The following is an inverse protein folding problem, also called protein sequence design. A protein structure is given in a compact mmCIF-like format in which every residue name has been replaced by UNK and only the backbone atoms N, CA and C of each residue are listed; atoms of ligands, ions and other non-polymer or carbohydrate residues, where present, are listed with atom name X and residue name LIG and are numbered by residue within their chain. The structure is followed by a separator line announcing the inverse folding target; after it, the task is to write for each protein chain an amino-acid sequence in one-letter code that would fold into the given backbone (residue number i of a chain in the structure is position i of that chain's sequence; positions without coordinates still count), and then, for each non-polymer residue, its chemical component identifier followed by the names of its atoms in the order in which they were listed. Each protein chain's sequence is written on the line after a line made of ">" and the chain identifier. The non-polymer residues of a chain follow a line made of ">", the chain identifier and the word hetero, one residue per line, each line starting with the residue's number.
data_IF_058941586202
#
_entry.id   IF_058941586202
#
_cell.length_a   1.000
_cell.length_b   1.000
_cell.length_c   1.000
_cell.angle_alpha   90.00
_cell.angle_beta   90.00
_cell.angle_gamma   90.00
#
_symmetry.space_group_name_H-M   'P 1'
#
loop_
_entity.id
_entity.type
_entity.pdbx_description
1 polymer ?
#
# COMPACT_ATOMS: atom_id res chain seq x y z
N UNK A 1 -2.77 17.16 19.26
CA UNK A 1 -4.12 17.00 17.79
C UNK A 1 -5.07 15.38 17.77
N UNK A 2 -5.78 15.55 17.55
CA UNK A 2 -6.59 14.76 17.57
C UNK A 2 -7.22 14.03 16.26
N UNK A 3 -6.61 12.47 15.64
CA UNK A 3 -7.17 12.44 14.36
C UNK A 3 -7.11 11.01 14.44
N UNK A 4 -7.99 10.84 13.35
CA UNK A 4 -8.86 9.34 13.37
C UNK A 4 -8.29 9.05 11.47
N UNK A 5 -7.45 7.68 11.74
CA UNK A 5 -7.43 7.03 10.27
C UNK A 5 -7.98 6.19 9.45
N UNK A 6 -8.37 6.38 8.32
CA UNK A 6 -9.37 5.74 7.70
C UNK A 6 -8.46 5.09 5.99
N UNK A 7 -8.73 3.95 6.18
CA UNK A 7 -7.22 2.98 5.64
C UNK A 7 -8.64 2.48 4.43
N UNK A 8 -7.94 2.50 3.02
CA UNK A 8 -8.89 1.63 2.22
C UNK A 8 -7.91 0.59 1.84
N UNK A 9 -8.58 -0.69 2.38
CA UNK A 9 -7.71 -1.67 1.44
C UNK A 9 -7.91 -2.49 0.21
N UNK A 10 -8.97 -2.05 -0.08
CA UNK A 10 -9.09 -3.08 -1.67
C UNK A 10 -9.27 -1.89 -3.35
N UNK A 11 -9.12 -0.39 -2.57
CA UNK A 11 -9.95 0.07 -3.81
C UNK A 11 -8.91 -0.21 -5.01
N UNK A 12 -7.86 -0.76 -5.14
CA UNK A 12 -7.03 -1.15 -6.35
C UNK A 12 -6.63 -1.81 -6.15
N UNK A 13 -7.36 -3.30 -5.69
CA UNK A 13 -7.08 -4.33 -5.96
C UNK A 13 -6.99 -4.96 -7.60
N UNK A 14 -7.54 -4.25 -8.40
CA UNK A 14 -7.62 -4.81 -9.94
C UNK A 14 -6.61 -4.61 -10.78
N UNK A 15 -5.69 -3.44 -9.61
CA UNK A 15 -4.15 -3.22 -10.54
C UNK A 15 -3.21 -3.64 -10.65
N UNK A 16 -3.43 -5.21 -9.81
CA UNK A 16 -2.08 -6.04 -9.69
C UNK A 16 -2.85 -7.43 -9.62
N UNK A 17 -4.09 -7.79 -10.51
CA UNK A 17 -4.62 -9.16 -10.11
C UNK A 17 -4.02 -10.41 -9.84
N UNK A 18 -2.58 -10.25 -10.23
CA UNK A 18 -1.76 -11.87 -10.01
C UNK A 18 -1.37 -11.86 -8.39
N UNK A 19 -1.22 -10.63 -7.58
CA UNK A 19 -1.41 -10.97 -6.29
C UNK A 19 -2.63 -10.71 -5.93
N UNK A 20 -3.64 -10.12 -6.43
CA UNK A 20 -4.84 -9.70 -5.49
C UNK A 20 -5.79 -10.58 -5.19
N UNK A 21 -5.96 -11.88 -6.33
CA UNK A 21 -6.98 -12.41 -6.66
C UNK A 21 -7.10 -13.33 -5.36
N UNK A 22 -6.16 -13.59 -4.35
CA UNK A 22 -6.73 -14.09 -3.23
C UNK A 22 -6.36 -13.38 -1.92
N UNK A 23 -6.41 -11.89 -1.35
CA UNK A 23 -6.00 -10.96 -0.38
C UNK A 23 -6.30 -9.85 -1.31
N UNK A 24 -6.12 -8.34 -0.34
CA UNK A 24 -6.44 -7.46 -0.76
C UNK A 24 -5.41 -6.67 -1.11
N UNK A 25 -4.92 -5.62 -1.91
CA UNK A 25 -4.07 -4.97 -2.00
C UNK A 25 -3.09 -4.54 -0.88
N UNK A 26 -4.00 -3.99 0.06
CA UNK A 26 -3.16 -4.09 1.60
C UNK A 26 -2.14 -4.92 1.72
N UNK A 27 -2.94 -6.57 2.14
CA UNK A 27 -2.09 -7.73 2.31
C UNK A 27 -1.01 -8.33 1.13
N UNK A 28 -0.43 -7.28 0.10
CA UNK A 28 0.36 -7.84 -0.48
C UNK A 28 1.48 -7.76 0.43
N UNK A 29 2.50 -8.62 0.21
CA UNK A 29 4.14 -8.64 0.51
C UNK A 29 4.53 -7.84 -0.25
N UNK A 30 6.00 -6.77 0.85
CA UNK A 30 6.90 -6.16 -0.35
C UNK A 30 8.06 -5.91 0.73
N UNK A 31 9.47 -5.92 0.33
CA UNK A 31 10.31 -5.68 1.28
C UNK A 31 10.57 -6.62 2.14
N UNK A 32 10.74 -8.11 2.00
CA UNK A 32 10.77 -9.55 2.59
C UNK A 32 10.34 -9.89 3.56
N UNK A 33 9.65 -8.76 4.06
CA UNK A 33 9.04 -9.29 5.55
C UNK A 33 7.59 -8.33 5.72
N UNK A 34 7.46 -7.07 5.09
CA UNK A 34 6.42 -6.36 5.23
C UNK A 34 5.31 -6.83 4.14
N UNK A 35 4.30 -5.94 4.61
CA UNK A 35 2.61 -5.67 3.33
C UNK A 35 2.38 -4.33 3.18
N UNK A 36 1.75 -4.16 2.35
CA UNK A 36 1.71 -2.75 1.61
C UNK A 36 1.00 -2.02 3.15
N UNK A 37 -0.06 -2.64 4.22
CA UNK A 37 -0.56 -1.83 4.78
C UNK A 37 0.19 -1.48 6.30
N UNK A 38 1.62 -2.12 6.43
CA UNK A 38 2.16 -1.60 7.24
C UNK A 38 2.88 -0.60 6.81
N UNK A 39 3.42 -0.18 5.98
CA UNK A 39 3.51 1.51 5.83
C UNK A 39 2.55 2.60 6.34
N UNK A 40 1.60 2.28 5.67
CA UNK A 40 0.22 3.04 6.30
C UNK A 40 -0.10 3.18 7.66
N UNK A 41 -0.02 2.24 8.71
CA UNK A 41 -0.75 1.98 9.22
C UNK A 41 0.85 2.66 10.51
N UNK A 42 2.19 2.37 10.03
CA UNK A 42 3.40 2.75 10.71
C UNK A 42 3.09 4.20 10.54
N UNK A 43 2.91 5.01 9.39
CA UNK A 43 3.04 6.72 9.30
C UNK A 43 1.85 6.84 10.64
N UNK A 44 0.68 6.32 10.59
CA UNK A 44 -0.25 6.94 11.26
C UNK A 44 -0.29 6.39 12.99
N UNK A 45 0.83 5.63 12.96
CA UNK A 45 1.05 5.23 14.35
C UNK A 45 1.95 6.46 14.90
N UNK A 46 3.25 6.40 13.75
CA UNK A 46 4.34 7.78 13.87
C UNK A 46 3.76 9.04 14.00
N UNK A 47 2.75 9.36 13.63
CA UNK A 47 2.20 10.78 13.73
C UNK A 47 0.98 10.79 15.21
N UNK A 48 1.47 9.37 15.86
CA UNK A 48 0.03 9.72 17.37
C UNK A 48 -1.43 9.55 16.86
N UNK A 49 -1.12 8.88 15.57
CA UNK A 49 -3.11 8.39 15.16
C UNK A 49 -3.06 7.01 15.57
N UNK A 50 -4.31 7.03 16.79
CA UNK A 50 -4.16 5.80 16.86
C UNK A 50 -5.22 4.92 17.28
N UNK A 51 -6.36 6.00 16.83
CA UNK A 51 -7.64 5.61 16.23
C UNK A 51 -7.76 5.37 14.65
N UNK A 52 -8.14 3.73 14.32
CA UNK A 52 -7.73 3.81 12.73
C UNK A 52 -8.74 2.68 12.34
N UNK A 53 -9.29 3.27 11.34
CA UNK A 53 -10.68 1.94 10.75
C UNK A 53 -10.14 1.92 9.36
N UNK A 54 -10.10 0.53 8.93
CA UNK A 54 -9.93 -0.34 8.31
C UNK A 54 -11.05 -1.03 7.27
N UNK A 55 -10.79 0.01 6.27
CA UNK A 55 -12.35 -0.27 5.60
C UNK A 55 -11.74 -1.48 4.95
N UNK A 56 -12.28 -2.38 4.19
CA UNK A 56 -12.18 -3.75 3.58
C UNK A 56 -13.43 -4.44 2.55
N UNK A 57 -13.37 -5.10 1.73
CA UNK A 57 -14.64 -5.53 0.66
C UNK A 57 -14.17 -7.00 0.57
N UNK A 58 -13.59 -7.43 -0.03
CA UNK A 58 -13.46 -9.13 0.17
C UNK A 58 -12.07 -9.32 -0.01
N UNK A 59 -11.89 -10.87 0.44
CA UNK A 59 -10.75 -11.45 0.16
C UNK A 59 -9.43 -10.75 1.19
N UNK A 60 -10.22 -10.60 1.83
CA UNK A 60 -9.87 -9.46 3.58
C UNK A 60 -9.01 -10.43 4.66
N UNK A 61 -8.93 -12.44 4.48
CA UNK A 61 -8.58 -13.02 5.35
C UNK A 61 -7.44 -13.02 5.90
N UNK A 62 -6.71 -12.43 4.73
CA UNK A 62 -5.40 -12.62 5.06
C UNK A 62 -4.67 -11.10 5.63
N UNK A 63 -5.45 -10.06 5.12
CA UNK A 63 -5.45 -9.10 5.97
C UNK A 63 -5.89 -9.04 7.37
N UNK A 64 -6.53 -9.72 7.76
CA UNK A 64 -7.23 -9.62 9.46
C UNK A 64 -5.97 -10.79 10.42
N UNK A 65 -5.67 -11.91 9.40
CA UNK A 65 -4.30 -12.81 9.86
C UNK A 65 -3.21 -11.99 9.99
N UNK A 66 -3.12 -11.33 9.44
CA UNK A 66 -1.53 -10.07 9.48
C UNK A 66 -2.04 -9.05 10.64
N UNK A 67 -3.17 -7.90 10.28
CA UNK A 67 -3.19 -6.75 11.71
C UNK A 67 -3.25 -7.80 12.65
N UNK A 68 -4.29 -9.15 13.36
CA UNK A 68 -4.58 -9.58 14.47
C UNK A 68 -5.52 -8.32 15.02
N UNK A 69 -4.81 -8.25 16.55
CA UNK A 69 -4.93 -7.19 17.52
C UNK A 69 -4.74 -5.59 17.39
N UNK A 70 -3.58 -5.89 16.33
CA UNK A 70 -3.17 -4.48 15.77
C UNK A 70 -1.68 -4.43 17.02
N UNK A 71 -1.74 -5.23 17.63
CA UNK A 71 -0.36 -5.14 19.05
C UNK A 71 0.75 -4.62 18.46
N UNK A 72 1.53 -5.31 17.12
CA UNK A 72 2.28 -4.90 16.50
C UNK A 72 2.82 -3.22 16.20
N UNK A 73 2.07 -2.79 16.21
CA UNK A 73 1.93 -0.89 16.04
C UNK A 73 1.05 -0.31 17.33
N UNK A 74 1.09 -1.43 18.34
CA UNK A 74 1.00 -0.64 19.23
C UNK A 74 -0.61 -0.23 19.35
N UNK A 75 -1.97 -1.13 18.83
CA UNK A 75 -3.04 -0.60 18.18
C UNK A 75 -3.68 -1.91 19.02
N UNK A 76 -3.65 -1.86 20.06
CA UNK A 76 -4.29 -3.03 20.79
C UNK A 76 -4.76 -1.87 22.13
N UNK A 77 -5.55 -1.27 22.16
CA UNK A 77 -5.76 -0.08 23.08
C UNK A 77 -7.18 -0.49 23.35
N UNK A 78 -7.70 0.14 24.67
CA UNK A 78 -8.95 -0.08 25.42
C UNK A 78 -10.11 0.84 24.97
N UNK A 79 -9.08 2.25 24.40
CA UNK A 79 -9.98 2.77 23.74
C UNK A 79 -8.98 3.81 21.95
N UNK A 80 -9.95 3.95 21.37
CA UNK A 80 -9.50 4.08 20.24
C UNK A 80 -8.84 2.36 19.43
N UNK A 81 -7.56 2.46 19.00
CA UNK A 81 -6.83 1.13 18.05
C UNK A 81 -7.26 1.09 16.89
N UNK A 82 -7.22 -0.46 16.46
CA UNK A 82 -7.61 -0.31 14.71
C UNK A 82 -9.08 -1.29 15.03
N UNK A 83 -9.94 -0.98 14.28
CA UNK A 83 -11.26 -1.17 13.46
C UNK A 83 -11.13 -2.42 12.14
N UNK A 84 -11.22 -3.32 11.88
CA UNK A 84 -11.56 -3.52 10.45
C UNK A 84 -13.07 -3.24 10.47
N UNK A 85 -13.53 -2.68 9.33
CA UNK A 85 -14.74 -2.68 8.98
C UNK A 85 -15.11 -3.30 7.54
N UNK A 86 -15.25 -4.80 7.38
CA UNK A 86 -16.03 -5.37 6.82
C UNK A 86 -17.15 -4.85 5.97
N UNK A 87 -17.65 -5.47 4.57
CA UNK A 87 -19.47 -4.91 4.43
C UNK A 87 -19.88 -5.74 4.51
N UNK A 88 -20.88 -4.81 4.65
CA UNK A 88 -22.60 -5.78 5.78
C UNK A 88 -22.44 -5.55 7.54
N UNK A 89 -21.61 -5.00 7.58
CA UNK A 89 -21.43 -4.58 9.32
C UNK A 89 -22.77 -3.78 10.15
N UNK A 90 -23.56 -3.46 9.43
CA UNK A 90 -24.64 -2.84 9.92
C UNK A 90 -25.90 -3.61 9.10
N UNK A 91 -27.06 -4.03 10.40
CA UNK A 91 -28.53 -4.18 9.03
C UNK A 91 -29.29 -3.62 8.09
N UNK A 92 -28.46 -2.29 7.85
CA UNK A 92 -29.02 -1.72 6.93
C UNK A 92 -28.61 -1.64 5.56
N UNK A 93 -27.08 -2.47 5.33
CA UNK A 93 -26.52 -2.72 4.19
C UNK A 93 -27.24 -4.19 3.36
N UNK A 94 -27.90 -3.73 2.76
CA UNK A 94 -29.02 -4.67 2.12
C UNK A 94 -28.24 -5.56 1.13
N UNK A 95 -28.71 -6.94 0.68
CA UNK A 95 -27.95 -7.96 0.47
C UNK A 95 -27.59 -7.48 -1.03
N UNK A 96 -27.82 -7.10 -2.13
CA UNK A 96 -27.98 -5.87 -3.09
C UNK A 96 -27.01 -5.30 -3.10
N UNK A 97 -26.33 -4.65 -2.34
CA UNK A 97 -25.51 -3.58 -2.03
C UNK A 97 -24.26 -3.78 -2.97
N UNK A 98 -24.17 -3.50 -4.29
CA UNK A 98 -23.06 -3.49 -5.33
C UNK A 98 -21.83 -3.14 -4.28
N UNK A 99 -20.55 -4.34 -5.20
CA UNK A 99 -19.25 -4.11 -4.20
C UNK A 99 -19.11 -2.54 -4.66
N UNK A 100 -18.02 -1.78 -3.72
CA UNK A 100 -17.84 -0.68 -3.80
C UNK A 100 -16.33 -0.74 -4.73
N UNK A 101 -16.38 0.09 -5.55
CA UNK A 101 -15.36 0.67 -5.91
C UNK A 101 -14.27 1.66 -5.82
N UNK A 102 -15.29 2.56 -5.34
CA UNK A 102 -14.72 3.94 -4.97
C UNK A 102 -14.66 4.33 -3.52
N UNK A 103 -13.72 5.15 -3.27
CA UNK A 103 -13.41 5.57 -1.59
C UNK A 103 -14.70 5.96 -1.01
N UNK A 104 -15.35 6.85 -1.94
CA UNK A 104 -16.78 7.71 -1.70
C UNK A 104 -18.02 6.31 -1.60
N UNK A 105 -18.05 5.22 -2.30
CA UNK A 105 -19.22 4.62 -1.75
C UNK A 105 -18.71 3.54 -0.54
N UNK A 106 -17.29 3.23 -0.74
CA UNK A 106 -16.66 2.48 0.33
C UNK A 106 -17.10 3.60 1.91
N UNK A 107 -17.15 4.62 2.06
CA UNK A 107 -17.02 5.38 2.96
C UNK A 107 -18.89 5.69 3.46
N UNK A 108 -19.80 5.97 2.42
CA UNK A 108 -21.07 5.09 2.47
C UNK A 108 -21.65 3.97 3.41
N UNK A 109 -20.73 3.14 2.84
CA UNK A 109 -21.63 1.85 3.52
C UNK A 109 -20.88 1.61 4.54
N UNK A 110 -20.00 2.10 5.49
CA UNK A 110 -19.70 2.47 6.90
C UNK A 110 -19.99 4.18 7.46
N UNK A 111 -21.04 4.39 7.16
CA UNK A 111 -21.24 5.77 7.46
C UNK A 111 -21.52 6.04 8.81
N UNK A 112 -22.42 4.51 9.72
CA UNK A 112 -22.36 4.78 10.93
C UNK A 112 -21.01 4.84 11.90
N UNK A 113 -20.27 3.98 11.27
CA UNK A 113 -18.72 4.24 12.12
C UNK A 113 -18.35 5.60 11.81
N UNK A 114 -18.91 6.65 10.75
CA UNK A 114 -18.24 7.36 10.72
C UNK A 114 -18.75 8.49 11.25
N UNK A 115 -20.09 8.31 11.97
CA UNK A 115 -20.74 9.55 12.61
C UNK A 115 -20.39 9.15 14.21
N UNK A 116 -19.93 7.81 14.64
CA UNK A 116 -18.83 8.25 15.93
C UNK A 116 -17.77 8.75 15.99
N UNK A 117 -17.35 8.97 14.77
CA UNK A 117 -15.44 9.54 15.15
C UNK A 117 -15.73 10.85 16.44
N UNK A 118 -14.89 11.29 17.02
CA UNK A 118 -14.95 12.29 18.03
C UNK A 118 -13.83 12.77 17.50
N UNK A 119 -12.79 12.31 16.73
CA UNK A 119 -11.68 13.15 16.75
C UNK A 119 -12.03 14.35 15.80
N UNK A 120 -11.35 15.57 15.82
CA UNK A 120 -11.54 17.16 14.85
C UNK A 120 -10.93 16.37 13.37
N UNK A 121 -10.07 16.08 12.94
CA UNK A 121 -9.36 15.66 11.78
C UNK A 121 -10.04 14.24 11.62
N UNK A 122 -9.60 13.97 10.17
CA UNK A 122 -9.21 12.68 9.60
C UNK A 122 -8.43 12.37 8.52
N UNK A 123 -7.65 11.73 8.47
CA UNK A 123 -6.76 10.74 7.81
C UNK A 123 -6.93 9.92 6.51
N UNK A 124 -7.39 10.09 5.56
CA UNK A 124 -8.07 9.25 4.51
C UNK A 124 -6.36 8.90 3.76
N UNK A 125 -6.04 7.17 3.72
CA UNK A 125 -5.29 6.88 2.85
C UNK A 125 -5.46 5.66 2.36
N UNK A 126 -4.89 5.33 1.19
CA UNK A 126 -4.47 4.04 0.38
C UNK A 126 -3.35 3.29 0.90
N UNK A 127 -3.65 2.06 0.78
CA UNK A 127 -2.12 0.90 0.77
C UNK A 127 -1.18 0.79 0.12
N UNK A 128 -1.45 1.36 -1.60
CA UNK A 128 -0.75 0.80 -2.66
C UNK A 128 0.26 2.17 -2.72
N UNK A 129 0.51 2.54 -1.86
CA UNK A 129 1.39 3.89 -2.24
C UNK A 129 2.17 3.85 -0.68
N UNK A 130 3.45 3.32 -1.00
CA UNK A 130 4.56 3.03 -0.43
C UNK A 130 5.73 4.42 -0.25
N UNK A 131 5.27 4.91 1.20
CA UNK A 131 6.04 5.92 1.60
C UNK A 131 6.20 6.18 3.31
N UNK A 132 7.43 7.19 3.96
CA UNK A 132 7.06 7.24 5.37
C UNK A 132 7.36 8.77 5.29
N UNK A 133 5.67 9.25 5.45
CA UNK A 133 4.81 10.28 5.69
C UNK A 133 4.57 10.70 7.26
N UNK A 134 5.26 12.24 7.66
CA UNK A 134 4.95 12.52 8.77
C UNK A 134 3.43 13.18 8.40
N UNK A 135 2.25 13.01 9.20
CA UNK A 135 0.80 13.30 9.04
C UNK A 135 0.81 14.41 10.09
N UNK A 136 1.51 14.72 10.88
CA UNK A 136 1.69 15.65 12.00
C UNK A 136 1.82 17.28 11.52
N UNK A 137 2.98 16.93 10.16
CA UNK A 137 3.09 17.99 9.24
C UNK A 137 2.22 18.36 8.50
N UNK A 138 1.74 17.55 8.01
CA UNK A 138 0.37 17.38 6.78
C UNK A 138 -0.93 17.99 7.73
N UNK A 139 -1.34 17.59 8.87
CA UNK A 139 -2.44 18.46 9.70
C UNK A 139 -2.14 19.34 10.10
N UNK A 140 -0.58 19.96 10.08
CA UNK A 140 -0.70 21.37 10.47
C UNK A 140 -0.23 22.56 9.64
N UNK A 141 -0.07 21.72 8.89
CA UNK A 141 -0.53 22.82 7.41
C UNK A 141 -1.46 22.87 7.20
N UNK A 142 -2.27 21.70 6.92
CA UNK A 142 -3.98 21.38 7.36
C UNK A 142 -4.76 22.90 7.61
N UNK A 143 -4.17 22.66 8.92
CA UNK A 143 -4.52 23.97 9.80
C UNK A 143 -4.23 25.13 9.41
N UNK A 144 -3.36 25.66 9.17
CA UNK A 144 -2.69 26.83 8.85
C UNK A 144 -3.08 27.35 8.05
N UNK A 145 -3.56 26.44 6.90
CA UNK A 145 -3.59 27.34 5.14
C UNK A 145 -5.38 27.38 5.22
N UNK A 146 -6.03 26.41 6.42
CA UNK A 146 -7.22 26.81 6.18
C UNK A 146 -8.03 26.22 5.46
N UNK A 147 -7.93 25.22 4.49
CA UNK A 147 -7.86 23.95 3.42
C UNK A 147 -9.41 23.25 4.02
N UNK A 148 -10.37 23.05 3.14
CA UNK A 148 -11.23 22.12 3.41
C UNK A 148 -10.68 20.66 3.12
N UNK A 149 -9.89 20.13 2.63
CA UNK A 149 -9.13 19.09 1.80
C UNK A 149 -7.53 19.69 1.82
N UNK A 150 -6.42 18.60 1.88
CA UNK A 150 -4.91 18.80 1.98
C UNK A 150 -4.81 18.00 1.48
N UNK A 151 -4.50 17.39 0.28
CA UNK A 151 -3.87 16.34 -0.57
C UNK A 151 -2.40 16.01 -0.78
N UNK A 152 -1.89 14.95 0.02
CA UNK A 152 0.02 14.78 0.14
C UNK A 152 0.12 14.92 -1.66
N UNK A 153 0.85 15.38 -2.39
CA UNK A 153 1.02 15.06 -3.60
C UNK A 153 3.14 14.65 -3.86
N UNK A 154 3.35 14.21 -4.76
CA UNK A 154 4.74 14.09 -5.25
C UNK A 154 4.97 14.58 -6.45
N UNK A 155 6.07 15.73 -6.39
CA UNK A 155 6.16 16.16 -7.98
C UNK A 155 7.35 15.34 -8.20
N UNK A 156 6.93 14.57 -9.80
CA UNK A 156 7.90 13.70 -10.15
C UNK A 156 7.22 13.99 -12.19
N UNK A 157 8.47 13.23 -12.51
CA UNK A 157 8.66 13.23 -14.07
C UNK A 157 7.51 11.62 -14.15
N UNK A 158 6.21 11.87 -14.88
CA UNK A 158 5.33 10.45 -14.95
C UNK A 158 5.19 9.98 -16.61
N UNK A 159 5.41 8.81 -16.64
CA UNK A 159 5.17 8.54 -17.95
C UNK A 159 3.82 7.81 -18.07
N UNK A 160 3.33 8.30 -19.33
CA UNK A 160 1.73 8.21 -20.05
C UNK A 160 0.98 6.87 -18.99
N UNK A 161 1.43 5.44 -18.55
CA UNK A 161 1.09 4.75 -17.93
C UNK A 161 0.87 4.98 -16.34
N UNK A 162 1.85 5.39 -16.26
CA UNK A 162 1.64 5.82 -14.74
C UNK A 162 0.68 7.40 -14.26
N UNK A 163 0.39 8.62 -15.12
CA UNK A 163 -0.25 8.93 -15.37
C UNK A 163 -2.18 8.55 -15.59
N UNK A 164 -2.22 7.56 -16.32
CA UNK A 164 -3.56 7.06 -16.50
C UNK A 164 -3.92 6.59 -15.44
N UNK A 165 -3.10 5.90 -14.80
CA UNK A 165 -3.29 5.43 -12.72
C UNK A 165 -3.99 6.03 -11.91
N UNK A 166 -3.52 7.29 -11.79
CA UNK A 166 -3.12 7.87 -10.64
C UNK A 166 -3.97 9.83 -11.45
N UNK A 167 -3.77 10.23 -10.00
CA UNK A 167 -4.66 11.63 -9.99
C UNK A 167 -3.57 12.73 -10.27
N UNK A 168 -3.41 13.87 -11.02
CA UNK A 168 -2.40 14.56 -11.10
C UNK A 168 -3.08 15.93 -11.02
N UNK A 169 -2.84 16.80 -9.81
CA UNK A 169 -3.00 18.25 -9.35
C UNK A 169 -2.16 19.64 -10.22
N UNK A 170 -3.00 20.18 -10.35
CA UNK A 170 -2.68 21.94 -10.71
C UNK A 170 -2.70 22.63 -9.69
N UNK A 171 -1.66 23.17 -9.26
CA UNK A 171 -1.58 24.33 -8.21
C UNK A 171 -1.52 25.32 -8.13
N UNK A 172 -1.75 26.54 -7.90
CA UNK A 172 -1.26 27.58 -7.98
C UNK A 172 0.22 28.01 -6.97
N UNK A 173 0.67 29.17 -7.13
CA UNK A 173 1.95 29.39 -6.10
C UNK A 173 1.69 29.15 -4.85
N UNK A 174 0.38 28.93 -4.45
CA UNK A 174 -0.17 29.17 -2.80
C UNK A 174 -0.02 28.04 -2.81
N UNK A 175 -0.37 26.94 -3.31
CA UNK A 175 -0.44 25.49 -3.09
C UNK A 175 -2.40 24.89 -3.22
N UNK A 176 -2.82 26.54 -3.76
CA UNK A 176 -4.02 25.46 -3.96
C UNK A 176 -4.30 25.30 -5.26
N UNK A 177 -5.13 24.28 -5.33
CA UNK A 177 -5.44 23.38 -6.32
C UNK A 177 -6.54 24.18 -6.98
N UNK A 178 -6.17 24.31 -8.61
CA UNK A 178 -6.95 25.03 -9.88
C UNK A 178 -7.24 24.39 -10.65
N UNK A 179 -6.64 23.01 -10.81
CA UNK A 179 -7.23 22.33 -11.72
C UNK A 179 -6.94 20.97 -11.03
N UNK A 180 -7.66 20.01 -11.82
CA UNK A 180 -7.10 18.29 -11.75
C UNK A 180 -7.24 17.80 -12.88
N UNK A 181 -6.66 16.49 -13.25
CA UNK A 181 -6.18 15.70 -14.38
C UNK A 181 -6.77 14.46 -13.69
N UNK A 182 -7.94 13.81 -13.81
CA UNK A 182 -8.08 12.12 -13.44
C UNK A 182 -7.68 11.37 -14.15
N UNK A 183 -7.08 10.26 -13.97
CA UNK A 183 -6.28 9.31 -14.92
C UNK A 183 -6.49 9.62 -16.39
N UNK A 184 -5.33 10.53 -16.82
CA UNK A 184 -5.63 11.23 -18.39
C UNK A 184 -4.98 10.02 -19.39
N UNK A 185 -5.93 9.91 -20.28
CA UNK A 185 -5.01 9.04 -21.32
C UNK A 185 -4.17 9.84 -22.26
N UNK A 186 -4.41 11.09 -22.25
CA UNK A 186 -2.87 11.61 -23.28
C UNK A 186 -2.72 12.91 -21.76
N UNK A 187 -1.14 11.94 -21.71
CA UNK A 187 -0.08 12.54 -20.96
C UNK A 187 0.99 12.96 -21.45
N UNK A 188 1.30 14.18 -21.78
CA UNK A 188 2.79 14.33 -22.18
C UNK A 188 3.65 13.97 -20.87
N UNK A 189 5.45 13.37 -21.28
CA UNK A 189 5.80 12.92 -19.85
C UNK A 189 6.75 14.17 -19.47
N UNK A 190 6.15 14.80 -18.15
CA UNK A 190 6.54 16.00 -17.96
C UNK A 190 6.53 15.93 -16.36
N UNK A 191 6.90 16.35 -15.71
CA UNK A 191 6.67 17.43 -13.98
C UNK A 191 5.36 17.17 -13.90
N UNK A 192 4.95 16.74 -13.37
CA UNK A 192 3.39 17.02 -12.46
C UNK A 192 3.17 16.53 -10.87
N UNK A 193 2.50 17.27 -10.10
CA UNK A 193 2.01 16.98 -8.63
C UNK A 193 1.46 15.90 -8.54
N UNK A 194 1.81 14.47 -8.74
CA UNK A 194 0.98 13.27 -8.16
C UNK A 194 0.58 13.00 -7.11
N UNK A 195 -1.25 12.56 -7.18
CA UNK A 195 -1.75 12.05 -5.34
C UNK A 195 -0.74 10.63 -5.32
N UNK A 196 -0.77 11.39 -4.09
CA UNK A 196 -0.18 10.35 -2.85
C UNK A 196 -1.76 9.23 -2.62
N UNK A 197 -2.93 9.42 -2.66
CA UNK A 197 -3.99 9.00 -2.61
C UNK A 197 -4.29 9.22 -1.21
N UNK A 198 -3.36 9.93 -0.26
CA UNK A 198 -3.60 11.02 1.02
C UNK A 198 -4.08 11.98 1.09
N UNK A 199 -5.27 12.13 2.18
CA UNK A 199 -5.80 13.35 2.30
C UNK A 199 -6.64 13.39 3.88
N UNK A 200 -6.58 14.96 4.04
CA UNK A 200 -6.13 15.30 5.16
C UNK A 200 -8.02 16.23 5.00
N UNK A 201 -8.72 16.15 6.02
CA UNK A 201 -9.97 17.12 6.39
C UNK A 201 -10.41 17.33 7.96
N UNK A 202 -11.42 17.78 7.89
CA UNK A 202 -12.52 18.14 9.10
C UNK A 202 -12.82 16.75 9.36
N UNK A 203 -13.39 16.15 10.35
CA UNK A 203 -14.38 14.85 10.46
C UNK A 203 -15.80 15.87 9.93
N UNK A 204 -16.30 16.43 10.58
CA UNK A 204 -17.26 17.47 10.05
C UNK A 204 -17.39 17.68 8.71
N UNK A 205 -16.52 18.00 8.12
CA UNK A 205 -16.47 18.20 6.13
C UNK A 205 -16.96 16.88 5.99
N UNK A 206 -15.67 15.44 6.35
CA UNK A 206 -15.99 14.15 5.59
C UNK A 206 -17.42 13.69 5.88
N UNK A 207 -18.20 14.38 6.87
CA UNK A 207 -19.46 13.61 7.44
C UNK A 207 -20.67 14.75 6.58
N UNK A 208 -20.35 15.90 6.17
CA UNK A 208 -21.25 16.30 5.36
C UNK A 208 -20.90 15.80 3.64
N UNK A 209 -19.46 15.40 3.50
CA UNK A 209 -19.81 14.67 1.89
C UNK A 209 -20.34 13.63 1.73
N UNK A 210 -20.27 12.65 2.81
CA UNK A 210 -20.77 11.14 3.33
C UNK A 210 -22.03 11.29 2.67
N UNK A 211 -22.80 12.29 3.45
CA UNK A 211 -24.37 12.45 3.69
C UNK A 211 -24.87 13.19 2.08
N UNK A 212 -24.69 14.60 1.43
CA UNK A 212 -24.56 14.91 0.35
C UNK A 212 -24.39 13.99 -0.68
N UNK A 213 -23.66 13.00 -0.39
CA UNK A 213 -23.52 11.48 -1.39
C UNK A 213 -24.46 10.50 -1.37
N UNK A 214 -24.90 10.13 -0.50
CA UNK A 214 -26.22 9.70 -0.07
C UNK A 214 -27.09 10.49 -0.68
N UNK A 215 -27.37 11.88 -0.04
CA UNK A 215 -28.66 12.27 -0.57
C UNK A 215 -28.87 12.52 -2.03
N UNK A 216 -27.30 12.57 -2.71
CA UNK A 216 -27.49 12.67 -4.54
C UNK A 216 -27.39 11.43 -5.26
N UNK A 217 -27.21 10.29 -4.46
CA UNK A 217 -26.54 9.35 -5.51
C UNK A 217 -25.09 9.49 -6.40
N UNK A 218 -24.38 10.44 -5.26
CA UNK A 218 -22.60 10.75 -5.74
C UNK A 218 -21.84 9.00 -5.96
N UNK A 219 -21.05 9.07 -6.28
CA UNK A 219 -20.30 7.43 -6.24
C UNK A 219 -18.51 7.46 -6.01
N UNK A 220 -18.36 8.80 -6.93
CA UNK A 220 -16.97 9.25 -7.61
C UNK A 220 -16.40 10.27 -6.09
N UNK A 221 -15.25 10.06 -5.05
CA UNK A 221 -14.87 11.25 -4.45
C UNK A 221 -14.58 12.44 -5.42
N UNK A 222 -13.66 11.71 -6.86
CA UNK A 222 -13.06 12.52 -8.04
C UNK A 222 -13.89 13.26 -8.30
N UNK A 223 -15.03 12.95 -9.30
CA UNK A 223 -15.66 13.19 -10.15
C UNK A 223 -16.67 14.29 -9.30
N UNK A 224 -17.40 13.61 -8.40
CA UNK A 224 -18.62 14.16 -7.78
C UNK A 224 -18.44 15.15 -6.63
N UNK A 225 -17.07 15.07 -6.04
CA UNK A 225 -17.12 15.86 -4.57
C UNK A 225 -16.10 17.05 -5.66
N UNK A 226 -14.67 16.62 -5.91
CA UNK A 226 -13.59 17.21 -5.62
C UNK A 226 -14.11 18.26 -7.09
N UNK A 227 -13.66 17.46 -8.35
CA UNK A 227 -14.33 18.44 -9.46
C UNK A 227 -15.32 19.32 -9.76
N UNK A 228 -16.21 18.88 -8.92
CA UNK A 228 -17.38 19.89 -8.82
C UNK A 228 -17.21 21.04 -7.75
N UNK A 229 -16.23 20.70 -6.67
CA UNK A 229 -16.24 21.77 -6.26
C UNK A 229 -14.44 22.59 -6.49
N UNK A 230 -14.31 22.62 -7.36
CA UNK A 230 -12.85 23.11 -8.00
C UNK A 230 -13.19 24.47 -7.97
N UNK A 231 -12.57 25.57 -7.28
CA UNK A 231 -12.76 27.13 -7.38
C UNK A 231 -13.53 27.55 -6.33
N UNK A 232 -14.35 26.79 -5.64
CA UNK A 232 -15.94 26.73 -4.82
C UNK A 232 -14.64 26.52 -3.09
N UNK A 233 -14.41 25.55 -3.27
CA UNK A 233 -13.51 24.95 -1.93
C UNK A 233 -11.91 25.13 -1.56
N UNK A 234 -11.61 25.38 -0.50
CA UNK A 234 -10.35 25.75 -0.25
C UNK A 234 -9.80 24.41 -0.48
N UNK A 235 -8.95 23.85 -1.69
CA UNK A 235 -8.09 22.51 -2.00
C UNK A 235 -6.69 23.02 -1.73
N UNK A 236 -5.86 22.19 -1.50
CA UNK A 236 -4.49 22.39 -1.12
C UNK A 236 -3.62 21.06 -1.40
N UNK A 237 -2.77 21.35 -1.94
CA UNK A 237 -1.14 20.36 -1.95
C UNK A 237 -0.47 20.43 -0.45
N UNK A 238 -0.16 19.45 -0.38
CA UNK A 238 1.20 19.32 0.52
C UNK A 238 2.20 18.31 -0.29
N UNK A 239 3.29 19.29 -0.59
CA UNK A 239 4.34 18.28 -0.74
C UNK A 239 5.29 17.36 -0.38
N UNK A 240 5.37 16.34 -0.84
CA UNK A 240 5.90 15.27 0.32
C UNK A 240 7.28 14.89 -0.60
N UNK A 241 8.86 15.25 -0.15
CA UNK A 241 10.20 14.95 -0.67
C UNK A 241 10.55 13.78 -0.03
N UNK A 242 10.00 12.47 0.32
CA UNK A 242 10.36 11.62 0.50
C UNK A 242 10.36 10.56 -0.40
N UNK A 243 11.02 9.01 -0.02
CA UNK A 243 10.56 7.96 -0.91
C UNK A 243 9.70 7.83 -1.21
N UNK A 244 8.91 7.24 -2.75
CA UNK A 244 7.56 7.16 -2.56
C UNK A 244 7.65 6.25 -3.92
N UNK A 245 6.33 5.10 -3.55
CA UNK A 245 6.38 4.47 -4.73
C UNK A 245 4.80 4.17 -4.58
N UNK A 246 4.78 4.38 -6.43
CA UNK A 246 3.20 3.99 -6.37
C UNK A 246 3.14 2.60 -7.24
N UNK A 247 2.14 1.84 -6.70
CA UNK A 247 2.53 0.35 -7.57
C UNK A 247 1.02 0.13 -8.01
N UNK A 248 0.83 0.28 -9.39
CA UNK A 248 -0.21 0.52 -10.32
C UNK A 248 -0.60 -0.66 -11.04
N UNK A 249 0.78 -1.57 -11.25
CA UNK A 249 0.51 -2.62 -11.93
C UNK A 249 1.54 -3.57 -11.20
N UNK A 250 1.33 -4.88 -11.77
CA UNK A 250 2.59 -5.89 -11.53
C UNK A 250 4.00 -6.15 -12.01
N UNK A 251 4.28 -5.21 -13.62
CA UNK A 251 5.72 -4.73 -13.86
C UNK A 251 5.97 -3.85 -12.82
N UNK A 252 5.37 -2.72 -12.43
CA UNK A 252 5.68 -1.89 -11.31
C UNK A 252 6.08 -2.10 -9.77
N UNK A 253 5.53 -3.35 -9.51
CA UNK A 253 5.66 -4.18 -8.48
C UNK A 253 7.10 -4.64 -8.34
N UNK A 254 7.35 -5.43 -9.20
CA UNK A 254 8.38 -6.04 -9.76
C UNK A 254 9.73 -4.77 -9.35
N UNK A 255 9.76 -3.84 -10.58
CA UNK A 255 10.78 -2.93 -10.52
C UNK A 255 10.40 -2.05 -9.20
N UNK A 256 9.67 -1.53 -8.45
CA UNK A 256 9.86 -1.18 -7.12
C UNK A 256 10.47 -1.81 -6.35
N UNK A 257 10.12 -3.08 -6.09
CA UNK A 257 10.73 -4.00 -5.09
C UNK A 257 12.03 -3.83 -5.59
N UNK A 258 12.72 -4.47 -6.98
CA UNK A 258 13.98 -4.38 -7.17
C UNK A 258 14.92 -3.32 -6.85
N UNK A 259 14.50 -1.88 -6.67
CA UNK A 259 15.08 -0.60 -6.55
C UNK A 259 15.23 -0.83 -5.25
N UNK A 260 14.72 -1.38 -4.40
CA UNK A 260 15.41 -1.42 -2.90
C UNK A 260 16.38 -2.27 -2.84
N UNK A 261 16.95 -2.68 -3.74
CA UNK A 261 18.07 -3.22 -3.76
C UNK A 261 19.38 -2.47 -4.33
N UNK A 262 18.96 -1.90 -5.73
CA UNK A 262 19.96 -0.97 -6.12
C UNK A 262 20.00 0.25 -5.78
N UNK A 263 18.79 0.91 -4.96
CA UNK A 263 19.00 2.48 -4.36
C UNK A 263 19.39 2.45 -2.97
N UNK A 264 20.05 2.83 -2.29
CA UNK A 264 20.49 2.88 -1.00
C UNK A 264 19.55 3.76 -0.69
N UNK A 265 19.45 5.26 -0.85
CA UNK A 265 18.57 6.31 -0.79
C UNK A 265 17.36 6.12 -0.93
N UNK A 266 16.85 5.02 -1.55
CA UNK A 266 15.53 5.13 -1.56
C UNK A 266 15.09 3.86 0.00
N UNK A 267 16.43 2.92 0.58
CA UNK A 267 15.86 2.26 1.57
C UNK A 267 16.20 3.32 2.87
N UNK A 268 16.98 4.39 2.66
CA UNK A 268 16.99 5.31 3.98
C UNK A 268 16.00 5.73 4.14
N UNK A 269 15.78 6.71 2.85
CA UNK A 269 14.55 7.16 2.96
C UNK A 269 12.82 6.45 3.19
N UNK A 270 12.95 5.17 2.99
CA UNK A 270 12.32 4.65 3.46
C UNK A 270 11.86 3.50 5.04
N UNK A 271 13.15 3.23 5.28
CA UNK A 271 13.21 2.76 6.85
C UNK A 271 14.21 3.18 7.84
N UNK A 272 15.17 3.81 7.34
CA UNK A 272 15.80 4.96 8.28
C UNK A 272 15.34 5.78 9.04
N UNK A 273 14.43 6.72 8.76
CA UNK A 273 13.83 8.05 8.56
C UNK A 273 13.98 7.79 10.73
N UNK A 274 14.47 8.77 10.65
CA UNK A 274 14.82 9.17 12.34
C UNK A 274 12.99 9.55 13.21
N UNK A 275 13.28 8.60 14.17
CA UNK A 275 12.22 8.36 15.13
C UNK A 275 10.65 7.85 14.35
N UNK A 276 10.70 7.73 12.83
CA UNK A 276 9.39 7.31 12.07
C UNK A 276 10.03 5.03 11.59
N UNK A 277 10.26 4.60 12.84
CA UNK A 277 10.25 2.74 11.85
C UNK A 277 8.91 2.30 11.20
N UNK A 278 9.42 1.68 10.24
CA UNK A 278 8.07 1.29 9.86
C UNK A 278 7.77 -0.50 10.32
N UNK A 279 6.59 -0.61 11.51
CA UNK A 279 6.18 -1.88 11.95
C UNK A 279 6.14 -2.95 10.89
N UNK A 280 5.59 -4.32 11.23
CA UNK A 280 5.48 -5.31 10.81
C UNK A 280 5.24 -6.14 11.90
N UNK A 281 4.22 -7.29 11.81
CA UNK A 281 4.31 -8.19 12.09
C UNK A 281 5.41 -9.15 12.87
N UNK A 282 5.35 -9.15 14.11
CA UNK A 282 6.47 -10.14 14.47
C UNK A 282 6.28 -11.51 14.55
N UNK A 283 7.21 -12.17 14.13
CA UNK A 283 7.26 -13.66 13.82
C UNK A 283 8.19 -14.28 14.64
N UNK A 284 7.99 -15.41 15.48
CA UNK A 284 9.19 -16.19 15.95
C UNK A 284 9.60 -17.22 15.20
N UNK A 285 10.47 -16.41 14.14
CA UNK A 285 10.99 -17.36 13.22
C UNK A 285 12.42 -17.63 13.66
N UNK A 286 12.99 -19.24 13.17
CA UNK A 286 14.43 -19.26 13.46
C UNK A 286 15.49 -17.99 13.08
N UNK A 287 16.62 -17.71 13.46
CA UNK A 287 17.59 -17.24 12.35
C UNK A 287 17.77 -17.88 11.05
N UNK A 288 18.20 -17.45 9.99
CA UNK A 288 18.41 -18.18 8.46
C UNK A 288 19.34 -18.93 8.81
N UNK A 289 19.26 -19.86 8.00
CA UNK A 289 20.88 -20.82 7.96
C UNK A 289 21.25 -20.33 6.52
N UNK A 290 22.11 -20.53 6.52
CA UNK A 290 23.25 -20.49 5.61
C UNK A 290 24.34 -21.82 5.41
N UNK A 291 24.30 -22.60 3.98
CA UNK A 291 25.35 -24.06 4.22
C UNK A 291 26.28 -23.28 3.51
N UNK A 292 27.40 -23.54 4.23
CA UNK A 292 28.88 -23.15 4.02
C UNK A 292 29.17 -23.01 2.46
N UNK A 293 28.52 -23.89 1.23
CA UNK A 293 28.81 -23.89 0.13
C UNK A 293 27.40 -22.87 -0.56
N UNK A 294 26.54 -22.10 0.31
CA UNK A 294 25.57 -20.85 -0.23
C UNK A 294 26.70 -19.65 -0.69
N UNK A 295 26.07 -19.03 -1.42
CA UNK A 295 26.30 -18.09 -1.84
C UNK A 295 25.44 -16.67 -2.13
N UNK A 296 25.42 -15.36 -1.76
CA UNK A 296 24.39 -14.56 -1.44
C UNK A 296 25.36 -13.64 -1.70
N UNK A 297 24.50 -12.80 -2.88
CA UNK A 297 25.17 -11.46 -3.19
C UNK A 297 23.72 -10.37 -3.42
N UNK A 298 24.17 -8.78 -3.05
CA UNK A 298 22.84 -7.95 -3.25
C UNK A 298 21.53 -7.99 -2.95
N UNK A 299 21.34 -9.13 -2.22
CA UNK A 299 20.09 -9.39 -1.92
C UNK A 299 19.23 -9.27 -0.47
N UNK A 300 18.10 -8.67 -0.38
CA UNK A 300 17.14 -9.14 1.37
C UNK A 300 16.74 -10.69 1.42
N UNK A 301 17.16 -10.90 2.56
CA UNK A 301 16.66 -12.44 3.01
C UNK A 301 16.03 -12.14 4.49
N UNK A 302 14.62 -12.58 4.77
CA UNK A 302 13.91 -12.35 5.76
C UNK A 302 14.24 -13.55 6.63
N UNK A 303 14.01 -13.37 8.08
CA UNK A 303 13.99 -14.83 8.89
C UNK A 303 13.48 -15.54 8.60
N UNK A 304 14.10 -17.15 9.49
CA UNK A 304 13.75 -18.59 9.11
C UNK A 304 13.73 -19.12 7.54
N UNK A 305 14.98 -18.53 6.77
CA UNK A 305 14.91 -18.77 5.67
C UNK A 305 16.42 -19.96 5.51
N UNK A 306 16.07 -21.09 4.57
CA UNK A 306 17.15 -21.79 5.20
C UNK A 306 18.10 -21.61 2.84
N UNK A 307 19.48 -21.36 2.98
CA UNK A 307 19.76 -21.81 1.71
C UNK A 307 20.98 -22.30 1.51
N UNK A 308 20.83 -23.14 0.81
CA UNK A 308 21.94 -24.04 0.35
C UNK A 308 22.37 -23.78 -1.42
N UNK A 309 22.07 -23.27 -2.10
CA UNK A 309 22.32 -22.92 -2.96
C UNK A 309 22.99 -21.25 -2.97
N UNK A 310 22.54 -20.63 -4.46
CA UNK A 310 22.92 -19.26 -4.81
C UNK A 310 21.72 -18.12 -4.79
N UNK A 311 21.83 -17.00 -4.21
CA UNK A 311 21.04 -16.24 -4.44
C UNK A 311 21.60 -14.85 -4.60
N UNK A 312 21.17 -14.04 -6.00
CA UNK A 312 21.66 -13.08 -6.41
C UNK A 312 20.86 -12.20 -7.12
N UNK A 313 20.84 -10.78 -6.42
CA UNK A 313 20.05 -9.62 -6.60
C UNK A 313 18.36 -9.65 -6.58
N UNK A 314 18.14 -10.18 -5.23
CA UNK A 314 16.91 -11.42 -5.29
C UNK A 314 15.99 -10.44 -3.73
N UNK A 315 14.84 -10.95 -3.67
CA UNK A 315 13.69 -10.89 -1.93
C UNK A 315 13.51 -11.43 -2.10
N UNK A 316 13.95 -12.37 -0.63
CA UNK A 316 14.00 -13.96 -0.14
C UNK A 316 12.90 -13.85 1.19
N UNK A 317 11.84 -13.68 0.85
CA UNK A 317 10.55 -13.53 1.91
C UNK A 317 10.71 -14.38 3.09
N UNK A 318 9.74 -14.72 4.18
CA UNK A 318 10.58 -15.57 5.72
C UNK A 318 10.08 -17.28 4.98
N UNK A 319 11.17 -18.51 5.98
CA UNK A 319 10.77 -19.83 5.52
C UNK A 319 10.85 -20.13 4.50
N UNK A 320 11.41 -19.55 3.50
CA UNK A 320 11.89 -19.84 2.13
C UNK A 320 12.98 -20.79 2.23
N UNK A 321 12.77 -22.05 1.52
CA UNK A 321 14.13 -22.81 1.11
C UNK A 321 14.83 -23.45 0.08
N UNK A 322 15.37 -22.69 -0.11
CA UNK A 322 16.96 -22.94 -1.59
C UNK A 322 17.59 -24.15 -1.27
N UNK A 323 17.35 -24.97 -1.85
CA UNK A 323 18.37 -26.22 -2.48
C UNK A 323 19.98 -26.18 -2.77
N UNK A 324 20.12 -27.28 -2.66
CA UNK A 324 21.83 -27.50 -3.30
C UNK A 324 21.91 -27.19 -4.92
N UNK A 325 22.91 -26.11 -5.39
CA UNK A 325 23.14 -26.10 -6.57
C UNK A 325 22.00 -25.66 -7.40
N UNK A 326 20.48 -24.89 -6.55
CA UNK A 326 19.78 -24.00 -6.93
C UNK A 326 20.37 -22.49 -7.10
N UNK A 327 19.83 -22.19 -8.49
CA UNK A 327 20.38 -20.56 -8.50
C UNK A 327 19.33 -19.69 -8.45
N UNK A 328 18.67 -18.49 -7.59
CA UNK A 328 18.21 -17.41 -7.63
C UNK A 328 18.72 -16.17 -8.36
N UNK A 329 18.19 -15.34 -9.56
CA UNK A 329 18.44 -14.89 -9.60
C UNK A 329 17.76 -13.32 -10.00
N UNK A 330 17.76 -12.22 -9.77
CA UNK A 330 16.84 -10.84 -9.96
C UNK A 330 14.93 -11.67 -9.51
N UNK A 331 15.39 -11.79 -8.67
CA UNK A 331 13.52 -12.71 -8.68
C UNK A 331 13.48 -12.26 -7.55
N UNK A 332 11.91 -12.74 -6.85
CA UNK A 332 11.20 -11.91 -5.00
C UNK A 332 10.62 -13.24 -5.16
N UNK A 333 10.87 -14.18 -4.36
CA UNK A 333 10.44 -15.64 -3.62
C UNK A 333 9.59 -15.34 -1.94
N UNK A 334 8.52 -15.41 -2.62
CA UNK A 334 7.46 -14.97 -1.40
C UNK A 334 7.25 -16.10 -0.22
N UNK A 335 7.14 -15.87 0.48
CA UNK A 335 6.87 -16.84 2.32
C UNK A 335 6.54 -18.35 1.47
N UNK A 336 7.16 -19.19 2.41
CA UNK A 336 7.54 -20.33 2.62
C UNK A 336 7.38 -20.90 1.65
N UNK A 337 8.07 -20.80 0.49
CA UNK A 337 8.14 -21.21 -1.14
C UNK A 337 9.31 -22.20 -0.74
N UNK A 338 9.38 -23.37 -1.81
CA UNK A 338 10.26 -24.07 -1.60
C UNK A 338 10.90 -24.19 -3.09
N UNK A 339 12.22 -24.22 -3.47
CA UNK A 339 13.04 -24.05 -4.33
C UNK A 339 13.96 -25.34 -4.11
N UNK A 340 13.56 -26.33 -4.98
CA UNK A 340 14.38 -27.64 -4.80
C UNK A 340 15.92 -27.40 -5.46
N UNK A 341 16.49 -28.66 -5.28
CA UNK A 341 17.99 -29.24 -6.14
C UNK A 341 17.75 -28.53 -7.22
N UNK A 342 18.98 -28.00 -7.42
CA UNK A 342 19.08 -27.92 -9.23
C UNK A 342 18.28 -26.69 -9.74
N UNK A 343 17.32 -26.16 -9.27
CA UNK A 343 16.43 -25.27 -9.95
C UNK A 343 17.38 -24.12 -10.47
N UNK A 344 16.99 -23.61 -11.51
CA UNK A 344 16.96 -22.16 -11.82
C UNK A 344 16.18 -21.17 -11.75
N UNK A 345 16.34 -19.58 -11.57
CA UNK A 345 15.28 -18.94 -11.36
C UNK A 345 15.97 -17.61 -11.83
N UNK A 346 15.28 -16.69 -12.84
CA UNK A 346 15.78 -15.65 -13.45
C UNK A 346 14.77 -14.70 -13.55
N UNK A 347 14.24 -12.90 -13.00
CA UNK A 347 13.14 -12.41 -13.32
C UNK A 347 11.96 -13.41 -12.56
N UNK A 348 12.05 -13.75 -11.98
CA UNK A 348 10.47 -14.87 -11.21
C UNK A 348 10.25 -14.27 -10.00
N UNK A 349 8.71 -14.16 -9.63
CA UNK A 349 7.70 -13.54 -8.77
C UNK A 349 7.17 -15.19 -8.64
N UNK A 350 7.52 -15.73 -7.12
CA UNK A 350 6.96 -16.62 -6.93
C UNK A 350 6.06 -15.86 -5.63
N UNK A 351 4.39 -16.26 -5.57
CA UNK A 351 4.00 -16.47 -4.52
C UNK A 351 3.66 -17.67 -3.30
N UNK A 352 3.12 -16.99 -2.03
CA UNK A 352 3.54 -18.00 -0.77
C UNK A 352 3.33 -19.72 -1.13
N UNK A 353 3.92 -20.06 -0.51
CA UNK A 353 3.95 -21.80 -0.74
C UNK A 353 3.84 -22.43 -1.96
N UNK A 354 4.59 -21.66 -2.33
CA UNK A 354 5.07 -22.17 -4.22
C UNK A 354 6.15 -23.27 -3.92
N UNK A 355 5.77 -24.22 -4.86
CA UNK A 355 7.23 -25.57 -4.76
C UNK A 355 7.84 -25.24 -6.57
N UNK A 356 9.13 -25.18 -6.10
CA UNK A 356 9.68 -25.15 -7.83
C UNK A 356 10.27 -26.57 -7.73
N UNK A 357 10.17 -27.72 -8.32
CA UNK A 357 10.59 -29.13 -8.15
C UNK A 357 12.45 -29.15 -8.59
N UNK A 358 12.91 -30.17 -8.46
CA UNK A 358 14.42 -30.53 -9.17
C UNK A 358 14.58 -30.04 -10.19
N UNK A 359 16.01 -29.67 -10.69
CA UNK A 359 16.52 -29.23 -12.01
C UNK A 359 15.28 -27.90 -12.51
N UNK A 360 14.28 -27.79 -12.19
CA UNK A 360 13.27 -26.87 -13.17
C UNK A 360 14.11 -25.61 -13.64
N UNK A 361 13.80 -24.91 -14.56
CA UNK A 361 14.67 -23.59 -15.09
C UNK A 361 12.88 -23.20 -15.79
N UNK A 362 13.16 -21.88 -14.79
CA UNK A 362 12.24 -20.86 -15.20
C UNK A 362 12.74 -19.16 -15.29
N UNK A 363 12.51 -18.41 -16.25
CA UNK A 363 12.49 -17.33 -16.82
C UNK A 363 11.81 -16.58 -17.09
N UNK A 364 11.67 -14.97 -16.45
CA UNK A 364 10.96 -13.95 -17.36
C UNK A 364 12.34 -13.04 -17.46
N UNK A 365 11.28 -11.60 -17.87
CA UNK A 365 12.27 -10.36 -18.09
C UNK A 365 12.14 -9.08 -17.23
N UNK A 366 13.07 -8.73 -17.04
CA UNK A 366 12.93 -7.53 -16.02
C UNK A 366 11.65 -6.51 -16.38
N UNK A 367 10.97 -6.47 -17.32
CA UNK A 367 9.67 -5.53 -18.04
C UNK A 367 8.75 -6.36 -17.80
N UNK A 368 8.07 -7.96 -17.41
CA UNK A 368 7.70 -8.97 -17.27
C UNK A 368 7.91 -9.79 -17.08
N UNK A 369 7.94 -9.85 -15.85
CA UNK A 369 8.37 -10.99 -14.63
C UNK A 369 7.21 -12.49 -15.03
N UNK A 370 8.48 -13.42 -14.62
CA UNK A 370 7.42 -15.03 -14.83
C UNK A 370 6.77 -15.01 -13.74
N UNK A 371 5.56 -15.11 -13.18
CA UNK A 371 4.90 -15.68 -11.74
C UNK A 371 4.08 -16.83 -11.74
N UNK A 372 4.57 -17.04 -10.46
CA UNK A 372 4.12 -18.73 -9.75
C UNK A 372 2.93 -18.17 -9.10
N UNK A 373 1.69 -18.97 -8.94
CA UNK A 373 0.74 -18.30 -8.07
C UNK A 373 0.77 -18.88 -6.93
N UNK A 374 0.35 -18.50 -6.27
CA UNK A 374 0.17 -19.28 -4.88
C UNK A 374 -0.35 -21.10 -4.66
N UNK A 375 0.54 -21.67 -3.64
CA UNK A 375 0.50 -23.04 -3.51
C UNK A 375 0.89 -23.86 -4.59
N UNK A 376 1.30 -23.31 -5.90
CA UNK A 376 1.39 -23.95 -7.08
C UNK A 376 2.70 -24.79 -7.23
N UNK A 377 2.76 -26.27 -7.49
CA UNK A 377 3.91 -27.28 -7.80
C UNK A 377 4.67 -26.95 -9.05
N UNK A 378 5.64 -26.40 -9.89
CA UNK A 378 6.29 -26.69 -10.88
C UNK A 378 7.34 -27.47 -11.32
#
# INVERSE_FOLDING_TARGET
>A
MSATGIIFSNIHDNNIPELTRLRTVASVPFACRYRFIDFTLSNMVNSNIYNINVITHYNYQSLMDHIGSGKDWDLARRSGGIKILPPYITAFAGASSPSYQTRLAALKNVRDSLMRITDEYVVLSDCDMICNVDFNEMITYHQKSGADMTFAVKKMKLTKEQAKNNTIFCSNEDGRIVDMLAYPTDFNEEEADISLNIVVMKTSYLRSIVMDAIAHNHTSMTKDVIAKNLGIANYRIYRYDGYFACISSFPEYYQYSMELLSNANARESLFNVKNRPVYTKVRNSNPCYYAPTSSIKNSMVADGCEILGTVENSIIFRGVKIGRNATVKNSIIMQDTIISDGAFLNCVITDKNAVIRDGRMLCGADTQPFYVSKGKMI
#
